data_IF_512879311194
#
_entry.id   IF_512879311194
#
_cell.length_a   1.000
_cell.length_b   1.000
_cell.length_c   1.000
_cell.angle_alpha   90.00
_cell.angle_beta   90.00
_cell.angle_gamma   90.00
#
_symmetry.space_group_name_H-M   'P 1'
#
loop_
_entity.id
_entity.type
_entity.pdbx_description
1 polymer ?
#
# COMPACT_ATOMS: atom_id res chain seq x y z
N UNK A 1 -5.47 -26.85 -10.29
CA UNK A 1 -5.00 -25.69 -10.14
C UNK A 1 -5.55 -25.79 -8.25
N UNK A 2 -4.21 -25.61 -7.41
CA UNK A 2 -4.11 -25.11 -6.15
C UNK A 2 -5.07 -24.26 -5.96
N UNK A 3 -6.28 -24.44 -4.65
CA UNK A 3 -6.61 -23.41 -4.15
C UNK A 3 -6.04 -22.45 -3.59
N UNK A 4 -5.58 -21.28 -4.45
CA UNK A 4 -4.43 -20.08 -3.70
C UNK A 4 -5.50 -19.59 -3.31
N UNK A 5 -4.47 -18.74 -1.91
CA UNK A 5 -4.83 -17.63 -1.22
C UNK A 5 -5.30 -16.10 -1.57
N UNK A 6 -7.05 -16.35 -1.69
CA UNK A 6 -7.29 -14.97 -2.68
C UNK A 6 -7.02 -13.66 -1.90
N UNK A 7 -6.47 -13.75 -0.27
CA UNK A 7 -6.42 -13.16 0.33
C UNK A 7 -5.06 -12.20 0.04
N UNK A 8 -4.24 -12.99 -0.69
CA UNK A 8 -2.36 -12.53 -0.50
C UNK A 8 -2.92 -12.04 -1.67
N UNK A 9 -3.74 -12.47 -3.06
CA UNK A 9 -4.04 -11.87 -4.11
C UNK A 9 -4.12 -10.09 -3.98
N UNK A 10 -6.22 -10.08 -3.19
CA UNK A 10 -6.17 -9.04 -2.76
C UNK A 10 -5.17 -8.26 -2.30
N UNK A 11 -4.44 -8.29 -1.69
CA UNK A 11 -3.60 -7.54 -0.91
C UNK A 11 -2.31 -6.78 -1.50
N UNK A 12 -1.92 -7.86 -3.09
CA UNK A 12 -0.81 -7.96 -3.67
C UNK A 12 -1.64 -6.65 -5.02
N UNK A 13 -3.24 -6.78 -5.15
CA UNK A 13 -3.50 -6.25 -6.31
C UNK A 13 -3.91 -4.73 -5.40
N UNK A 14 -4.21 -4.20 -4.23
CA UNK A 14 -4.47 -2.84 -3.91
C UNK A 14 -3.20 -2.20 -3.76
N UNK A 15 -2.33 -2.72 -3.44
CA UNK A 15 -0.37 -2.28 -3.61
C UNK A 15 -0.36 -2.03 -4.87
N UNK A 16 -0.81 -3.00 -5.85
CA UNK A 16 -0.50 -2.64 -7.50
C UNK A 16 -1.46 -1.35 -7.83
N UNK A 17 -2.68 -1.22 -7.62
CA UNK A 17 -3.33 0.02 -7.39
C UNK A 17 -3.04 1.51 -7.19
N UNK A 18 -1.88 1.40 -5.86
CA UNK A 18 -1.57 2.18 -5.37
C UNK A 18 -0.13 2.75 -5.85
N UNK A 19 0.88 1.90 -6.90
CA UNK A 19 1.33 2.15 -7.78
C UNK A 19 1.18 2.47 -8.90
N UNK A 20 0.07 2.07 -9.23
CA UNK A 20 -0.64 2.73 -10.53
C UNK A 20 -0.75 4.13 -10.51
N UNK A 21 -1.60 4.94 -8.97
CA UNK A 21 -2.07 5.88 -9.23
C UNK A 21 -0.62 7.01 -8.85
N UNK A 22 0.36 6.12 -7.95
CA UNK A 22 1.57 7.12 -8.19
C UNK A 22 2.49 7.29 -9.33
N UNK A 23 2.04 6.55 -10.43
CA UNK A 23 2.30 6.51 -12.19
C UNK A 23 1.45 7.81 -12.49
N UNK A 24 0.02 7.24 -12.41
CA UNK A 24 -1.20 8.36 -13.09
C UNK A 24 -0.76 9.86 -12.53
N UNK A 25 -0.44 9.90 -11.36
CA UNK A 25 -0.18 11.08 -10.62
C UNK A 25 0.96 12.09 -11.10
N UNK A 26 1.88 11.49 -11.66
CA UNK A 26 3.23 11.52 -12.39
C UNK A 26 2.61 12.50 -13.97
N UNK A 27 1.62 11.93 -14.58
CA UNK A 27 0.92 12.27 -15.68
C UNK A 27 0.30 13.98 -15.59
N UNK A 28 0.31 14.36 -14.35
CA UNK A 28 -0.44 15.57 -14.12
C UNK A 28 0.24 16.98 -14.40
N UNK A 29 -0.53 17.64 -15.07
CA UNK A 29 0.52 18.99 -14.95
C UNK A 29 0.58 19.48 -13.67
N UNK A 30 0.22 19.48 -12.83
CA UNK A 30 0.21 19.79 -11.04
C UNK A 30 1.04 19.13 -10.13
N UNK A 31 1.93 17.99 -11.14
CA UNK A 31 2.71 17.20 -10.43
C UNK A 31 3.95 17.73 -9.98
N UNK A 32 4.61 18.26 -10.81
CA UNK A 32 6.02 18.95 -11.07
C UNK A 32 5.90 20.37 -9.82
N UNK A 33 4.79 21.15 -9.95
CA UNK A 33 4.20 22.67 -9.20
C UNK A 33 4.47 22.11 -7.95
N UNK A 34 5.52 23.17 -7.71
CA UNK A 34 6.22 23.09 -5.85
C UNK A 34 5.56 21.64 -5.01
N UNK A 35 6.30 21.00 -5.72
CA UNK A 35 6.50 19.56 -5.44
C UNK A 35 4.99 18.94 -4.90
N UNK A 36 4.27 19.20 -5.62
CA UNK A 36 2.54 18.95 -4.99
C UNK A 36 2.86 17.25 -5.21
N UNK A 37 3.38 16.64 -6.15
CA UNK A 37 3.21 15.33 -6.46
C UNK A 37 4.00 14.87 -5.82
N UNK A 38 4.72 14.74 -5.10
CA UNK A 38 5.94 14.01 -4.07
C UNK A 38 5.35 14.07 -2.72
N UNK A 39 4.35 15.17 -2.75
CA UNK A 39 3.46 15.38 -1.46
C UNK A 39 2.30 14.61 -1.09
N UNK A 40 1.64 14.26 -2.53
CA UNK A 40 0.04 14.13 -2.68
C UNK A 40 0.48 12.67 -2.62
N UNK A 41 1.94 11.96 -3.25
CA UNK A 41 1.76 10.54 -3.20
C UNK A 41 2.85 9.89 -3.02
N UNK A 42 2.79 8.51 -2.48
CA UNK A 42 4.66 7.96 -2.32
C UNK A 42 5.28 7.95 -3.52
N UNK A 43 6.43 7.94 -3.78
CA UNK A 43 7.46 7.67 -4.74
C UNK A 43 7.32 6.14 -5.55
N UNK A 44 7.36 6.72 -6.48
CA UNK A 44 7.44 5.18 -7.47
C UNK A 44 8.19 4.07 -6.73
N UNK A 45 9.54 4.33 -6.60
CA UNK A 45 10.42 3.83 -6.03
C UNK A 45 10.92 2.84 -5.04
N UNK A 46 10.08 3.62 -3.75
CA UNK A 46 9.32 3.34 -2.30
C UNK A 46 8.01 2.13 -3.32
N UNK A 47 7.41 2.25 -3.62
CA UNK A 47 6.59 1.56 -4.00
C UNK A 47 6.76 0.16 -4.61
N UNK A 48 7.81 0.06 -5.41
CA UNK A 48 8.14 -1.03 -6.51
C UNK A 48 8.17 -2.17 -5.25
N UNK A 49 9.31 -1.74 -4.50
CA UNK A 49 9.83 -2.79 -4.03
C UNK A 49 8.65 -3.85 -3.28
N UNK A 50 7.66 -3.30 -2.18
CA UNK A 50 6.91 -4.11 -1.40
C UNK A 50 5.38 -4.41 -2.38
N UNK A 51 5.55 -3.64 -3.44
CA UNK A 51 4.81 -4.70 -4.47
C UNK A 51 5.15 -5.62 -4.97
N UNK A 52 6.08 -5.77 -5.75
CA UNK A 52 6.92 -6.96 -6.22
C UNK A 52 7.13 -8.15 -4.78
N UNK A 53 7.21 -7.74 -3.86
CA UNK A 53 7.31 -8.73 -2.24
C UNK A 53 5.81 -8.82 -2.20
N UNK A 54 4.81 -8.58 -2.57
CA UNK A 54 3.65 -8.92 -2.51
C UNK A 54 3.04 -9.97 -3.84
N UNK A 55 3.36 -9.62 -4.46
CA UNK A 55 3.18 -10.81 -5.77
C UNK A 55 4.19 -11.57 -5.37
N UNK A 56 5.33 -11.96 -5.27
CA UNK A 56 6.17 -12.73 -4.72
C UNK A 56 5.57 -13.74 -3.86
N UNK A 57 4.86 -13.28 -2.62
CA UNK A 57 4.41 -13.56 -1.54
C UNK A 57 3.02 -14.11 -2.14
N UNK A 58 2.04 -14.43 -2.63
CA UNK A 58 1.66 -14.68 -3.84
C UNK A 58 1.58 -15.81 -4.23
N UNK A 59 2.70 -15.67 -4.88
CA UNK A 59 3.38 -16.99 -6.15
C UNK A 59 3.76 -17.71 -4.93
N UNK A 60 4.40 -17.58 -4.32
CA UNK A 60 4.75 -18.62 -3.38
C UNK A 60 4.17 -19.07 -2.10
N UNK A 61 3.39 -18.70 -1.88
CA UNK A 61 2.30 -18.36 -0.47
C UNK A 61 3.24 -18.53 1.01
N UNK A 62 4.10 -17.49 0.45
CA UNK A 62 5.11 -17.24 1.39
C UNK A 62 4.79 -15.88 2.69
N UNK A 63 4.67 -16.70 3.84
CA UNK A 63 4.52 -15.81 5.06
C UNK A 63 4.84 -14.43 5.29
N UNK A 64 6.46 -14.69 5.26
CA UNK A 64 7.55 -14.27 5.54
C UNK A 64 7.70 -12.85 4.56
N UNK A 65 7.54 -13.43 3.46
CA UNK A 65 7.53 -12.64 2.27
C UNK A 65 6.55 -11.52 2.01
N UNK A 66 5.34 -11.82 2.67
CA UNK A 66 3.96 -11.34 2.97
C UNK A 66 4.45 -9.95 4.11
N UNK A 67 5.04 -10.27 5.31
CA UNK A 67 5.27 -9.25 6.60
C UNK A 67 6.25 -8.84 6.00
N UNK A 68 7.25 -8.80 5.54
CA UNK A 68 8.28 -8.06 4.88
C UNK A 68 7.96 -6.87 3.93
N UNK A 69 7.00 -7.21 3.07
CA UNK A 69 6.61 -6.64 2.30
C UNK A 69 5.49 -5.37 2.90
N UNK A 70 4.86 -5.47 3.98
CA UNK A 70 3.75 -5.33 4.76
C UNK A 70 4.49 -3.99 5.59
N UNK A 71 6.15 -4.70 6.35
CA UNK A 71 6.91 -3.73 7.31
C UNK A 71 7.10 -2.40 6.53
N UNK A 72 7.62 -2.58 5.11
CA UNK A 72 8.46 -1.60 4.27
C UNK A 72 7.31 -0.75 3.84
N UNK A 73 6.09 -1.42 3.48
CA UNK A 73 5.11 -0.40 3.17
C UNK A 73 4.27 0.26 4.21
N UNK A 74 4.36 -0.25 5.41
CA UNK A 74 4.12 0.99 6.80
C UNK A 74 5.03 1.74 7.20
N UNK A 75 6.05 1.53 7.01
CA UNK A 75 7.34 2.86 7.00
C UNK A 75 7.36 3.71 5.97
N UNK A 76 6.65 3.33 4.65
CA UNK A 76 6.37 4.10 3.49
C UNK A 76 4.92 5.37 4.05
N UNK A 77 3.94 4.23 4.64
CA UNK A 77 2.88 5.05 5.21
C UNK A 77 3.27 6.11 6.13
N UNK A 78 3.90 5.33 7.25
CA UNK A 78 4.55 6.65 7.93
C UNK A 78 5.23 7.76 7.84
N UNK A 79 6.26 7.72 6.65
CA UNK A 79 6.62 8.84 6.12
C UNK A 79 5.37 9.78 5.20
N UNK A 80 4.71 9.14 4.74
CA UNK A 80 3.26 9.63 3.87
C UNK A 80 2.58 10.53 4.53
N UNK A 81 2.09 9.85 5.96
CA UNK A 81 1.64 10.70 6.75
C UNK A 81 2.46 12.51 7.43
N UNK A 82 3.61 12.15 7.41
CA UNK A 82 4.09 13.59 7.44
C UNK A 82 3.93 14.54 6.60
N UNK A 83 3.17 14.67 5.63
CA UNK A 83 2.67 15.23 4.47
C UNK A 83 1.04 15.87 4.47
N UNK A 84 0.67 15.21 5.84
CA UNK A 84 -0.79 15.67 5.88
C UNK A 84 -1.04 17.26 5.83
N UNK A 85 0.02 17.74 6.43
CA UNK A 85 -0.09 19.12 6.18
C UNK A 85 -0.99 19.94 4.74
N UNK A 86 -1.04 19.22 3.56
CA UNK A 86 -1.60 19.48 2.58
C UNK A 86 -2.70 19.37 2.19
N UNK A 87 -3.66 18.69 3.33
CA UNK A 87 -4.79 19.09 3.56
C UNK A 87 -5.59 20.23 4.03
N UNK A 88 -4.92 20.96 4.52
CA UNK A 88 -4.79 22.43 5.61
C UNK A 88 -3.93 23.24 4.47
N UNK A 89 -4.11 23.49 3.51
CA UNK A 89 -3.17 23.90 2.37
C UNK A 89 -1.95 24.66 2.88
N UNK A 90 -0.84 23.27 3.48
CA UNK A 90 0.62 23.63 3.96
C UNK A 90 1.01 22.62 3.26
N UNK A 91 1.77 22.70 2.32
CA UNK A 91 2.18 23.89 1.43
C UNK A 91 1.01 24.52 0.66
N UNK A 92 1.16 25.79 0.44
CA UNK A 92 -0.16 26.64 -0.21
C UNK A 92 -0.18 25.85 -1.76
N UNK A 93 -1.40 25.14 -2.20
CA UNK A 93 -1.85 24.63 -2.91
C UNK A 93 -2.52 25.64 -4.26
N UNK A 94 -2.55 25.99 -4.92
CA UNK A 94 -2.78 26.89 -5.90
C UNK A 94 -4.52 26.23 -6.37
N UNK A 95 -5.41 27.03 -6.37
CA UNK A 95 -7.01 26.56 -5.93
C UNK A 95 -7.38 25.81 -6.85
N UNK A 96 -7.04 26.24 -8.43
CA UNK A 96 -6.96 25.28 -9.38
C UNK A 96 -6.49 23.84 -9.28
N UNK A 97 -5.92 23.47 -8.27
CA UNK A 97 -5.34 22.21 -8.10
C UNK A 97 -5.86 21.31 -6.76
N UNK A 98 -6.04 21.98 -6.14
CA UNK A 98 -6.06 22.11 -5.00
C UNK A 98 -6.97 20.54 -4.75
N UNK A 99 -8.20 20.05 -5.27
CA UNK A 99 -9.16 19.09 -5.42
C UNK A 99 -7.74 18.43 -5.69
N UNK A 100 -7.58 18.18 -6.89
CA UNK A 100 -6.93 17.07 -7.31
C UNK A 100 -5.69 16.60 -6.66
N UNK A 101 -4.87 17.33 -6.30
CA UNK A 101 -3.95 16.97 -5.20
C UNK A 101 -4.23 16.86 -3.61
N UNK A 102 -5.01 17.20 -3.53
CA UNK A 102 -5.88 16.34 -2.33
C UNK A 102 -6.63 15.34 -2.16
N UNK A 103 -7.22 15.14 -3.20
CA UNK A 103 -7.53 13.81 -3.84
C UNK A 103 -6.88 12.82 -3.70
N UNK A 104 -5.48 12.93 -4.63
CA UNK A 104 -4.29 12.47 -4.33
C UNK A 104 -3.75 11.81 -2.83
N UNK A 105 -3.58 12.92 -2.45
CA UNK A 105 -2.98 12.19 -1.11
C UNK A 105 -4.29 11.58 0.16
N UNK A 106 -5.64 11.58 -0.21
CA UNK A 106 -6.46 10.98 0.80
C UNK A 106 -6.29 9.72 -0.01
N UNK A 107 -6.48 9.39 -1.26
CA UNK A 107 -6.73 7.72 -2.17
C UNK A 107 -5.40 7.15 -1.90
N UNK A 108 -4.23 7.90 -2.17
CA UNK A 108 -2.93 6.98 -1.66
C UNK A 108 -2.54 6.51 -0.60
N UNK A 109 -3.04 7.85 0.44
CA UNK A 109 -3.00 7.28 1.97
C UNK A 109 -3.81 6.38 2.30
N UNK A 110 -4.43 6.01 1.54
CA UNK A 110 -6.35 4.85 2.03
C UNK A 110 -5.68 3.88 1.23
N UNK A 111 -4.90 3.62 0.37
CA UNK A 111 -4.56 2.72 -0.36
C UNK A 111 -3.36 1.64 0.22
N UNK A 112 -2.69 2.94 0.49
CA UNK A 112 -1.54 2.45 1.80
C UNK A 112 -1.74 1.62 2.70
N UNK A 113 -2.82 2.47 3.64
CA UNK A 113 -3.07 1.57 4.94
C UNK A 113 -4.17 0.42 4.38
N UNK A 114 -5.10 0.46 3.79
CA UNK A 114 -5.58 -0.68 3.28
C UNK A 114 -4.34 -2.26 2.86
N UNK A 115 -3.70 -1.77 2.19
CA UNK A 115 -2.41 -2.89 1.58
C UNK A 115 -1.60 -2.98 3.17
N UNK A 116 -1.13 -2.25 3.89
CA UNK A 116 -1.13 -2.39 5.39
C UNK A 116 -1.70 -3.53 6.02
N UNK A 117 -2.73 -3.14 6.20
CA UNK A 117 -4.05 -3.88 7.02
C UNK A 117 -4.35 -5.41 6.51
N UNK A 118 -4.26 -5.18 5.12
CA UNK A 118 -4.60 -6.19 4.75
C UNK A 118 -3.47 -7.58 4.46
N UNK A 119 -2.33 -7.00 4.46
CA UNK A 119 -1.10 -7.75 4.19
C UNK A 119 -1.36 -8.18 6.01
N UNK A 120 -1.04 -7.61 7.21
CA UNK A 120 -0.96 -8.02 8.11
C UNK A 120 -2.13 -8.95 8.71
N UNK A 121 -3.43 -8.81 8.18
CA UNK A 121 -4.37 -9.69 8.71
C UNK A 121 -4.37 -10.94 8.22
N UNK A 122 -4.02 -10.65 6.62
CA UNK A 122 -3.42 -12.24 6.02
C UNK A 122 -2.43 -13.24 6.63
N UNK A 123 -1.30 -12.29 7.04
CA UNK A 123 -0.55 -13.04 7.43
C UNK A 123 -1.04 -13.92 9.17
N UNK A 124 -1.80 -12.88 9.97
CA UNK A 124 -2.58 -13.38 11.35
C UNK A 124 -3.51 -14.77 11.01
N UNK A 125 -4.17 -14.32 9.45
CA UNK A 125 -5.59 -15.26 9.85
C UNK A 125 -4.55 -16.88 9.72
N UNK A 126 -3.95 -16.99 8.53
CA UNK A 126 -2.81 -18.04 8.18
C UNK A 126 -2.26 -18.63 9.60
N UNK A 127 -1.91 -18.23 10.46
CA UNK A 127 -0.88 -18.18 11.60
C UNK A 127 -1.78 -19.13 12.33
N UNK A 128 -3.00 -18.31 12.54
CA UNK A 128 -3.98 -19.02 13.36
C UNK A 128 -5.06 -20.26 12.84
N UNK A 129 -5.16 -20.19 11.56
CA UNK A 129 -5.30 -21.25 10.79
C UNK A 129 -4.39 -22.87 11.18
N UNK A 130 -3.48 -22.41 11.10
CA UNK A 130 -2.02 -23.74 10.91
C UNK A 130 -2.36 -24.07 12.28
N UNK A 131 -2.20 -23.00 13.48
CA UNK A 131 -2.38 -23.69 15.22
C UNK A 131 -3.62 -24.39 15.09
N UNK A 132 -4.70 -23.83 15.00
CA UNK A 132 -6.21 -24.77 14.40
C UNK A 132 -6.19 -26.14 14.38
N UNK A 133 -5.39 -26.16 13.02
CA UNK A 133 -4.95 -27.67 12.49
C UNK A 133 -4.46 -28.26 13.02
N UNK A 134 -3.31 -28.35 13.86
CA UNK A 134 -1.99 -28.45 14.54
C UNK A 134 -2.65 -28.86 16.04
N UNK A 135 -3.94 -28.13 16.80
CA UNK A 135 -4.19 -29.05 17.87
C UNK A 135 -5.15 -29.88 17.40
N UNK A 136 -5.81 -30.16 16.14
CA UNK A 136 -6.76 -30.89 15.97
C UNK A 136 -5.92 -32.47 15.18
N UNK A 137 -4.83 -32.48 15.13
CA UNK A 137 -4.02 -33.68 14.90
C UNK A 137 -3.55 -34.13 15.68
N UNK A 138 -3.24 -33.19 17.51
CA UNK A 138 -2.82 -33.54 18.78
C UNK A 138 -4.02 -34.87 19.45
N UNK A 139 -5.25 -35.14 18.90
CA UNK A 139 -6.60 -35.28 19.67
C UNK A 139 -6.78 -37.13 19.04
#
# INVERSE_FOLDING_TARGET
>A
MKERNLLFFITALVASILLLVSILARTQSWYNLNNYGELAVPTIHYLVIPVILFWLAWYFEDKGTLLSGAVILAIVFALHLDHSGILNNDPYVISRYAPAVKTAYVLSLMLTLASVVLAFFTHLQNNFKKLLKKSKESQ
#
